data_IF_610895484862
#
_entry.id   IF_610895484862
#
_cell.length_a   1.000
_cell.length_b   1.000
_cell.length_c   1.000
_cell.angle_alpha   90.00
_cell.angle_beta   90.00
_cell.angle_gamma   90.00
#
_symmetry.space_group_name_H-M   'P 1'
#
loop_
_entity.id
_entity.type
_entity.pdbx_description
1 polymer ?
#
# COMPACT_ATOMS: atom_id res chain seq x y z
N UNK A 1 -11.94 0.74 -80.09
CA UNK A 1 -10.47 0.55 -79.46
C UNK A 1 -11.08 1.17 -78.00
N UNK A 2 -11.16 0.95 -76.91
CA UNK A 2 -11.59 1.31 -75.69
C UNK A 2 -10.98 0.78 -74.26
N UNK A 3 -10.00 -0.24 -74.04
CA UNK A 3 -9.83 -0.81 -73.23
C UNK A 3 -8.65 -1.06 -72.43
N UNK A 4 -8.10 0.12 -72.93
CA UNK A 4 -6.83 0.33 -72.52
C UNK A 4 -6.91 1.62 -70.93
N UNK A 5 -8.42 1.98 -70.80
CA UNK A 5 -8.46 3.05 -69.44
C UNK A 5 -8.72 2.46 -68.54
N UNK A 6 -9.28 0.96 -68.45
CA UNK A 6 -9.23 0.70 -67.12
C UNK A 6 -8.34 -0.32 -66.31
N UNK A 7 -7.19 -0.25 -66.86
CA UNK A 7 -6.44 -1.12 -66.36
C UNK A 7 -5.54 0.00 -65.40
N UNK A 8 -5.32 1.66 -65.80
CA UNK A 8 -5.04 2.27 -64.33
C UNK A 8 -5.88 2.53 -63.75
N UNK A 9 -6.85 2.73 -63.58
CA UNK A 9 -7.94 3.03 -62.85
C UNK A 9 -7.52 2.18 -61.76
N UNK A 10 -7.82 0.74 -62.06
CA UNK A 10 -8.07 -0.36 -61.19
C UNK A 10 -6.39 -0.59 -60.04
N UNK A 11 -5.07 -0.02 -60.33
CA UNK A 11 -4.30 0.16 -60.16
C UNK A 11 -4.41 1.49 -59.37
N UNK A 12 -5.07 2.46 -59.59
CA UNK A 12 -4.93 3.39 -58.06
C UNK A 12 -6.03 3.27 -57.35
N UNK A 13 -6.98 2.38 -57.94
CA UNK A 13 -7.74 1.97 -56.61
C UNK A 13 -6.66 0.60 -55.81
N UNK A 14 -6.37 0.28 -56.37
CA UNK A 14 -5.57 -0.40 -55.58
C UNK A 14 -4.49 -0.05 -54.48
N UNK A 15 -3.88 0.69 -54.87
CA UNK A 15 -3.24 1.76 -54.20
C UNK A 15 -3.69 2.53 -52.83
N UNK A 16 -4.87 3.37 -53.44
CA UNK A 16 -6.25 3.95 -52.28
C UNK A 16 -6.23 3.16 -51.57
N UNK A 17 -6.68 2.29 -51.53
CA UNK A 17 -7.22 0.60 -50.75
C UNK A 17 -6.36 0.23 -49.47
N UNK A 18 -5.14 -0.12 -50.64
CA UNK A 18 -3.66 -0.31 -49.69
C UNK A 18 -3.41 0.36 -48.52
N UNK A 19 -3.06 1.90 -48.72
CA UNK A 19 -3.01 2.97 -48.13
C UNK A 19 -4.11 2.98 -46.90
N UNK A 20 -5.30 3.29 -47.35
CA UNK A 20 -6.37 3.45 -46.05
C UNK A 20 -6.33 2.55 -45.15
N UNK A 21 -6.04 0.84 -45.40
CA UNK A 21 -6.01 -0.47 -44.85
C UNK A 21 -4.77 -0.19 -44.17
N UNK A 22 -3.70 0.09 -44.52
CA UNK A 22 -2.44 0.10 -43.59
C UNK A 22 -2.56 1.55 -42.65
N UNK A 23 -3.67 2.69 -42.87
CA UNK A 23 -3.92 3.62 -41.88
C UNK A 23 -4.83 3.30 -40.63
N UNK A 24 -5.54 2.40 -41.02
CA UNK A 24 -6.42 1.79 -39.99
C UNK A 24 -5.91 0.84 -39.11
N UNK A 25 -5.09 0.16 -39.48
CA UNK A 25 -4.12 -0.67 -38.79
C UNK A 25 -3.01 -0.07 -37.94
N UNK A 26 -2.24 0.82 -38.56
CA UNK A 26 -1.79 1.80 -37.72
C UNK A 26 -2.10 2.38 -36.83
N UNK A 27 -3.32 3.11 -36.81
CA UNK A 27 -4.49 3.40 -36.02
C UNK A 27 -4.61 2.67 -34.75
N UNK A 28 -4.85 1.40 -34.73
CA UNK A 28 -5.25 0.11 -34.67
C UNK A 28 -3.99 -0.12 -33.11
N UNK A 29 -2.93 -0.19 -34.22
CA UNK A 29 -1.95 -0.76 -32.84
C UNK A 29 -1.38 0.38 -32.04
N UNK A 30 -1.08 2.04 -32.64
CA UNK A 30 -1.34 2.85 -31.69
C UNK A 30 -2.39 2.95 -30.26
N UNK A 31 -3.87 2.73 -30.55
CA UNK A 31 -5.05 2.31 -29.79
C UNK A 31 -4.62 1.52 -28.76
N UNK A 32 -4.50 0.11 -29.35
CA UNK A 32 -4.06 -1.34 -28.50
C UNK A 32 -2.70 -1.06 -27.83
N UNK A 33 -1.63 -0.27 -27.99
CA UNK A 33 -0.51 0.03 -27.47
C UNK A 33 -1.20 1.16 -26.41
N UNK A 34 -2.19 1.67 -26.29
CA UNK A 34 -2.26 3.16 -25.60
C UNK A 34 -3.27 2.39 -24.26
N UNK A 35 -4.41 1.39 -24.66
CA UNK A 35 -5.05 0.44 -23.86
C UNK A 35 -4.14 -0.28 -22.48
N UNK A 36 -2.64 -0.95 -23.42
CA UNK A 36 -1.39 -1.68 -22.72
C UNK A 36 -0.98 -1.42 -21.87
N UNK A 37 -1.01 0.00 -22.26
CA UNK A 37 -0.14 1.23 -21.01
C UNK A 37 -1.12 1.60 -19.98
N UNK A 38 -2.39 1.43 -19.79
CA UNK A 38 -3.20 2.10 -19.21
C UNK A 38 -3.47 0.68 -18.22
N UNK A 39 -3.48 -0.30 -18.83
CA UNK A 39 -4.01 -1.49 -18.39
C UNK A 39 -3.17 -1.53 -16.86
N UNK A 40 -1.77 -1.56 -17.49
CA UNK A 40 -0.38 -1.91 -16.71
C UNK A 40 -0.83 -1.13 -15.49
N UNK A 41 -0.70 0.41 -15.57
CA UNK A 41 -0.48 1.42 -14.51
C UNK A 41 -1.47 1.03 -13.54
N UNK A 42 -2.96 0.53 -13.79
CA UNK A 42 -4.21 -0.05 -13.22
C UNK A 42 -3.85 -0.93 -12.33
N UNK A 43 -3.44 -1.84 -12.71
CA UNK A 43 -2.57 -3.33 -12.43
C UNK A 43 -1.84 -2.91 -10.73
N UNK A 44 -0.76 -2.02 -11.52
CA UNK A 44 0.09 -1.48 -10.67
C UNK A 44 -0.32 -0.76 -9.08
N UNK A 45 -1.20 -0.27 -10.02
CA UNK A 45 -2.19 0.86 -8.38
C UNK A 45 -2.71 0.07 -7.57
N UNK A 46 -3.64 -0.91 -8.53
CA UNK A 46 -4.22 -2.19 -7.57
C UNK A 46 -3.44 -2.69 -6.60
N UNK A 47 -2.24 -3.54 -7.33
CA UNK A 47 -1.52 -3.71 -6.50
C UNK A 47 -0.75 -2.90 -5.50
N UNK A 48 -0.47 -1.71 -5.27
CA UNK A 48 0.04 -0.85 -4.43
C UNK A 48 -1.04 -0.83 -3.44
N UNK A 49 -2.56 -0.39 -3.60
CA UNK A 49 -3.52 -0.57 -2.66
C UNK A 49 -3.30 -1.46 -1.66
N UNK A 50 -2.99 -3.04 -2.56
CA UNK A 50 -3.13 -3.62 -1.42
C UNK A 50 -2.05 -4.41 -0.29
N UNK A 51 -1.30 -4.02 -1.02
CA UNK A 51 0.36 -3.58 -0.27
C UNK A 51 -0.36 -2.38 1.03
N UNK A 52 -0.64 -1.32 0.73
CA UNK A 52 -1.13 0.04 1.65
C UNK A 52 -1.94 -0.53 2.71
N UNK A 53 -3.06 -1.75 2.47
CA UNK A 53 -4.05 -2.30 3.16
C UNK A 53 -3.03 -3.18 4.14
N UNK A 54 -2.15 -3.88 3.48
CA UNK A 54 -1.37 -4.37 4.71
C UNK A 54 -0.56 -3.59 5.16
N UNK A 55 0.45 -2.65 4.88
CA UNK A 55 0.65 -1.16 5.99
C UNK A 55 -0.34 -1.23 6.82
N UNK A 56 -1.93 -0.92 6.91
CA UNK A 56 -2.66 -0.54 8.14
C UNK A 56 -2.88 -1.97 9.01
N UNK A 57 -3.28 -2.89 8.20
CA UNK A 57 -3.08 -4.67 9.26
C UNK A 57 -2.21 -4.35 10.27
N UNK A 58 -1.32 -4.11 9.68
CA UNK A 58 0.16 -4.19 10.26
C UNK A 58 0.07 -3.53 11.24
N UNK A 59 0.24 -2.27 11.15
CA UNK A 59 -0.21 -1.23 12.01
C UNK A 59 -1.42 -1.56 13.30
N UNK A 60 -2.38 -1.86 12.92
CA UNK A 60 -3.37 -2.39 13.35
C UNK A 60 -3.07 -3.55 14.86
N UNK A 61 -2.09 -4.51 14.09
CA UNK A 61 -1.90 -5.72 14.58
C UNK A 61 -0.53 -5.31 15.44
N UNK A 62 -0.37 -4.27 15.51
CA UNK A 62 0.94 -3.87 16.65
C UNK A 62 0.15 -3.32 17.46
N UNK A 63 -1.10 -2.48 17.32
CA UNK A 63 -1.53 -2.09 18.44
C UNK A 63 -1.95 -3.32 19.15
N UNK A 64 -2.98 -4.12 18.45
CA UNK A 64 -3.65 -4.66 19.35
C UNK A 64 -2.25 -5.86 20.46
N UNK A 65 -1.33 -5.89 19.33
CA UNK A 65 -0.17 -6.67 20.53
C UNK A 65 0.46 -5.94 21.83
N UNK A 66 0.02 -4.38 21.41
CA UNK A 66 0.20 -3.88 22.24
C UNK A 66 -0.39 -3.82 23.68
N UNK A 67 -1.84 -3.88 23.34
CA UNK A 67 -2.58 -3.71 24.06
C UNK A 67 -3.14 -5.04 24.97
N UNK A 68 -3.21 -5.91 23.98
CA UNK A 68 -3.84 -7.51 24.61
C UNK A 68 -2.28 -8.11 25.33
N UNK A 69 -0.95 -7.93 25.11
CA UNK A 69 0.45 -8.50 25.22
C UNK A 69 1.22 -9.49 23.89
N UNK A 70 1.96 -9.24 23.36
CA UNK A 70 2.42 -10.11 22.42
C UNK A 70 2.32 -11.70 23.01
N UNK A 71 2.18 -12.32 22.05
CA UNK A 71 1.78 -13.67 21.27
C UNK A 71 3.32 -14.36 21.96
N UNK A 72 2.94 -15.28 22.51
CA UNK A 72 4.04 -16.15 22.89
C UNK A 72 3.62 -17.76 22.37
N UNK A 73 4.68 -17.90 21.43
CA UNK A 73 4.66 -18.83 20.41
C UNK A 73 4.80 -20.15 21.66
N UNK A 74 5.55 -20.50 22.41
CA UNK A 74 5.66 -21.34 23.21
C UNK A 74 5.07 -21.77 24.19
N UNK A 75 4.49 -20.64 24.34
CA UNK A 75 3.54 -21.12 25.58
C UNK A 75 1.77 -21.21 25.19
N UNK A 76 1.41 -20.91 23.48
CA UNK A 76 0.51 -20.61 22.82
C UNK A 76 -0.77 -19.78 23.38
N UNK A 77 -0.02 -18.98 24.07
CA UNK A 77 -0.83 -17.63 24.85
C UNK A 77 -0.30 -16.11 24.44
N UNK A 78 -0.74 -15.20 24.82
CA UNK A 78 -0.66 -13.62 24.79
C UNK A 78 0.40 -13.72 26.35
N UNK A 79 1.61 -12.69 26.71
CA UNK A 79 2.21 -12.56 27.83
C UNK A 79 1.33 -11.20 28.44
N UNK A 80 0.30 -11.26 29.06
CA UNK A 80 -0.56 -10.37 30.09
C UNK A 80 0.31 -9.34 30.91
N UNK A 81 1.72 -10.07 31.00
CA UNK A 81 2.43 -9.29 31.98
C UNK A 81 2.90 -7.84 30.80
N UNK A 82 3.00 -7.76 29.68
CA UNK A 82 3.24 -6.82 28.69
C UNK A 82 2.48 -5.99 28.28
N UNK A 83 1.05 -6.06 28.43
CA UNK A 83 -0.05 -5.02 27.84
C UNK A 83 0.49 -4.05 28.51
N UNK A 84 0.66 -2.53 27.26
CA UNK A 84 0.08 -1.20 27.85
C UNK A 84 -0.17 -0.87 26.60
N UNK A 85 -0.90 0.41 27.08
CA UNK A 85 -1.31 1.55 26.06
C UNK A 85 -0.50 2.40 25.54
N UNK A 86 -0.06 2.00 24.42
CA UNK A 86 0.69 2.57 23.39
C UNK A 86 0.90 4.09 23.38
N UNK A 87 2.11 4.65 23.78
CA UNK A 87 2.42 6.03 24.22
C UNK A 87 2.92 6.55 22.93
N UNK A 88 2.74 8.00 22.39
CA UNK A 88 3.32 8.63 21.21
C UNK A 88 4.81 9.55 21.97
N UNK A 89 5.48 8.71 21.87
CA UNK A 89 7.05 9.36 22.71
C UNK A 89 8.15 9.38 21.77
N UNK A 90 7.44 8.79 20.61
CA UNK A 90 8.95 8.75 19.77
C UNK A 90 8.66 10.61 18.86
N UNK A 91 9.40 10.96 18.26
CA UNK A 91 9.28 12.34 17.73
C UNK A 91 9.50 11.36 15.92
N UNK A 92 8.96 11.53 15.28
CA UNK A 92 8.74 11.65 13.77
C UNK A 92 9.01 12.68 13.06
N UNK A 93 9.80 12.93 11.80
CA UNK A 93 10.24 13.62 11.02
C UNK A 93 10.30 13.35 9.73
N UNK A 94 9.46 12.23 9.40
CA UNK A 94 9.31 11.68 7.99
C UNK A 94 10.41 10.66 7.92
N UNK A 95 11.45 10.45 8.61
CA UNK A 95 12.78 9.34 8.68
C UNK A 95 12.31 8.30 8.95
N UNK A 96 12.21 7.15 9.01
CA UNK A 96 11.80 5.99 9.44
C UNK A 96 13.39 5.26 9.72
N UNK A 97 13.18 4.86 11.37
CA UNK A 97 14.57 5.01 11.90
C UNK A 97 14.72 3.47 11.92
N UNK A 98 13.98 2.45 11.84
CA UNK A 98 14.44 1.03 11.83
C UNK A 98 13.88 0.21 10.10
N UNK A 99 14.82 0.49 9.53
CA UNK A 99 14.77 -0.04 7.72
C UNK A 99 15.75 -1.30 7.68
N UNK A 100 15.21 -2.00 7.77
CA UNK A 100 15.97 -3.51 7.42
C UNK A 100 16.49 -3.68 6.16
N UNK A 101 16.61 -3.03 5.09
CA UNK A 101 16.98 -2.91 3.97
C UNK A 101 18.68 -2.70 3.09
N UNK A 102 18.15 -3.13 2.28
CA UNK A 102 19.40 -3.40 1.01
C UNK A 102 20.06 -1.06 1.47
N UNK A 103 21.33 -1.17 1.22
CA UNK A 103 22.09 0.01 1.54
C UNK A 103 21.36 1.22 0.58
N UNK A 104 20.66 0.95 -0.93
CA UNK A 104 20.70 1.58 -1.48
C UNK A 104 19.50 2.60 -1.13
N UNK A 105 18.33 1.48 -0.66
CA UNK A 105 17.20 1.97 0.07
C UNK A 105 17.45 2.92 2.00
N UNK A 106 18.08 2.69 2.25
CA UNK A 106 18.36 3.56 3.53
C UNK A 106 18.59 4.95 3.00
N UNK A 107 19.56 5.10 1.84
CA UNK A 107 19.62 6.60 1.32
C UNK A 107 18.44 7.22 0.79
N UNK A 108 17.06 6.47 0.42
CA UNK A 108 16.01 6.86 -0.31
C UNK A 108 15.11 7.53 1.06
N UNK A 109 14.88 6.64 2.31
CA UNK A 109 14.27 7.23 3.23
C UNK A 109 14.78 8.00 3.94
N UNK A 110 16.24 8.37 4.16
CA UNK A 110 16.58 9.49 4.68
C UNK A 110 16.55 10.70 4.18
N UNK A 111 16.17 11.00 3.07
CA UNK A 111 15.79 11.91 2.02
C UNK A 111 14.38 12.66 2.00
N UNK A 112 13.72 11.46 1.75
CA UNK A 112 12.70 11.65 1.28
C UNK A 112 11.62 10.30 1.50
N UNK A 113 10.44 10.68 2.80
CA UNK A 113 9.12 9.49 2.86
C UNK A 113 8.15 10.02 2.47
N UNK A 114 7.78 9.17 1.20
CA UNK A 114 6.90 9.58 0.45
C UNK A 114 5.48 9.32 1.14
N UNK A 115 5.75 8.23 2.19
CA UNK A 115 4.37 8.15 2.99
C UNK A 115 4.13 9.26 3.60
N UNK A 116 4.86 9.89 4.46
CA UNK A 116 4.55 10.82 4.95
C UNK A 116 3.81 12.27 4.82
N UNK A 117 4.64 12.18 3.51
CA UNK A 117 4.14 13.31 2.38
C UNK A 117 2.43 13.52 2.02
N UNK A 118 2.48 11.36 1.57
CA UNK A 118 0.68 11.29 1.35
C UNK A 118 -0.25 12.03 1.71
N UNK A 119 0.21 11.97 3.31
CA UNK A 119 -1.08 13.03 4.07
C UNK A 119 -1.23 14.20 4.10
N UNK A 120 -1.94 15.07 3.49
CA UNK A 120 -1.88 16.52 3.67
C UNK A 120 -2.27 17.15 4.81
N UNK A 121 -2.89 16.49 5.79
CA UNK A 121 -3.82 16.60 7.54
C UNK A 121 -1.92 16.79 8.25
N UNK A 122 -0.95 16.39 7.74
CA UNK A 122 0.42 16.08 8.46
C UNK A 122 1.07 17.01 8.18
N UNK A 123 0.86 17.95 8.38
CA UNK A 123 1.61 19.90 8.66
C UNK A 123 2.32 19.59 9.24
N UNK A 124 3.31 18.55 9.89
CA UNK A 124 4.64 18.86 10.62
C UNK A 124 5.66 18.08 10.08
N UNK A 125 6.90 19.04 10.18
CA UNK A 125 8.00 18.39 9.70
C UNK A 125 8.30 17.63 10.97
N UNK A 126 7.96 17.33 11.75
CA UNK A 126 8.22 16.31 13.05
C UNK A 126 6.68 16.27 13.78
N UNK A 127 6.36 15.14 13.90
CA UNK A 127 4.95 14.51 14.92
C UNK A 127 5.38 13.86 15.69
N UNK A 128 4.98 13.47 17.54
CA UNK A 128 4.89 12.27 18.12
C UNK A 128 4.29 11.02 17.78
N UNK A 129 4.87 10.09 17.59
CA UNK A 129 3.93 8.86 16.95
C UNK A 129 4.55 7.44 17.79
N UNK A 130 4.02 6.76 17.73
CA UNK A 130 3.73 5.40 18.47
C UNK A 130 4.70 4.65 18.10
N UNK A 131 4.76 4.75 17.05
CA UNK A 131 5.68 3.64 16.07
C UNK A 131 6.01 4.33 14.69
N UNK A 132 6.71 3.91 13.62
CA UNK A 132 6.85 4.34 12.33
C UNK A 132 7.91 2.92 12.02
N UNK A 133 7.33 2.39 10.79
CA UNK A 133 7.85 1.44 10.48
C UNK A 133 8.02 1.06 8.96
N UNK A 134 9.02 0.32 8.52
CA UNK A 134 9.13 -0.16 6.92
C UNK A 134 9.41 -1.27 6.35
N UNK A 135 8.60 -1.76 5.58
CA UNK A 135 9.25 -3.20 4.92
C UNK A 135 8.63 -3.32 3.51
N UNK A 136 9.69 -4.37 3.06
CA UNK A 136 9.89 -4.61 1.85
C UNK A 136 8.58 -5.93 1.90
N UNK A 137 7.43 -5.69 0.99
CA UNK A 137 6.55 -6.66 0.68
C UNK A 137 7.12 -7.84 0.29
N UNK A 138 7.71 -7.79 -0.67
CA UNK A 138 8.32 -9.45 -1.21
C UNK A 138 8.87 -9.85 -0.23
N UNK A 139 10.24 -9.56 0.73
CA UNK A 139 10.90 -9.78 1.33
C UNK A 139 10.05 -10.29 2.60
N UNK A 140 8.89 -10.21 3.24
CA UNK A 140 7.91 -10.36 4.19
C UNK A 140 7.30 -11.45 4.02
N UNK A 141 6.67 -11.64 2.70
CA UNK A 141 6.44 -12.99 1.89
C UNK A 141 7.42 -14.18 2.25
N UNK A 142 8.63 -13.92 1.31
CA UNK A 142 9.61 -14.63 1.22
C UNK A 142 9.72 -15.45 2.24
N UNK A 143 9.89 -14.56 3.42
CA UNK A 143 10.23 -14.94 5.17
C UNK A 143 8.75 -15.79 5.47
N UNK A 144 8.12 -15.42 5.60
CA UNK A 144 6.34 -16.61 5.58
C UNK A 144 6.62 -17.91 5.04
N UNK A 145 7.22 -18.03 3.88
CA UNK A 145 7.04 -19.15 3.18
C UNK A 145 8.41 -20.00 3.31
N UNK A 146 9.38 -19.69 3.84
CA UNK A 146 10.43 -20.40 4.82
C UNK A 146 10.89 -22.06 4.20
N UNK A 147 9.39 -22.14 4.68
CA UNK A 147 9.62 -23.89 4.61
C UNK A 147 8.37 -24.19 3.40
N UNK A 148 8.03 -23.70 2.62
CA UNK A 148 7.53 -23.87 1.80
C UNK A 148 7.52 -24.10 0.19
N UNK A 149 7.05 -25.01 -0.89
CA UNK A 149 7.76 -24.88 -2.18
C UNK A 149 8.08 -24.23 -2.72
N UNK A 150 9.35 -23.78 -3.82
CA UNK A 150 9.91 -23.17 -4.79
C UNK A 150 8.85 -22.04 -5.24
N UNK A 151 7.78 -22.70 -5.68
CA UNK A 151 6.49 -21.56 -7.03
C UNK A 151 6.30 -20.36 -5.60
N UNK A 152 6.41 -20.42 -4.44
CA UNK A 152 6.32 -18.95 -3.79
C UNK A 152 7.35 -18.05 -4.00
N UNK A 153 8.51 -18.61 -4.34
CA UNK A 153 9.55 -17.71 -3.63
C UNK A 153 9.92 -16.70 -5.61
N UNK A 154 9.20 -17.28 -6.75
CA UNK A 154 9.76 -16.49 -7.79
C UNK A 154 8.03 -15.66 -7.39
N UNK A 155 7.07 -15.72 -7.21
CA UNK A 155 6.23 -14.71 -6.94
C UNK A 155 6.19 -13.47 -6.04
N UNK A 156 7.04 -14.30 -4.54
CA UNK A 156 7.72 -13.33 -3.93
C UNK A 156 8.93 -12.35 -4.04
N UNK A 157 9.46 -13.14 -5.39
CA UNK A 157 10.71 -11.83 -5.51
C UNK A 157 10.11 -11.43 -6.78
N UNK A 158 8.85 -10.95 -7.39
CA UNK A 158 8.53 -10.52 -8.63
C UNK A 158 7.96 -9.05 -7.58
N UNK A 159 7.35 -9.61 -6.35
CA UNK A 159 6.83 -8.40 -5.18
C UNK A 159 7.99 -7.79 -4.25
N UNK A 160 8.80 -7.73 -4.70
CA UNK A 160 10.25 -7.44 -4.24
C UNK A 160 10.09 -5.38 -4.57
N UNK A 161 9.38 -5.26 -5.51
CA UNK A 161 9.36 -4.04 -6.17
C UNK A 161 8.27 -3.18 -5.44
N UNK A 162 7.81 -4.05 -4.29
CA UNK A 162 6.40 -3.14 -3.95
C UNK A 162 7.20 -3.17 -2.09
N UNK A 163 6.52 -1.54 -1.37
CA UNK A 163 7.22 -2.04 -0.10
C UNK A 163 6.16 -1.26 0.37
N UNK A 164 6.00 -1.38 1.82
CA UNK A 164 4.80 -0.49 2.94
C UNK A 164 5.69 0.43 3.93
N UNK A 165 4.61 1.41 3.99
CA UNK A 165 4.86 2.04 5.11
C UNK A 165 4.02 2.12 6.13
N UNK A 166 3.76 2.07 7.61
CA UNK A 166 3.27 2.58 8.42
C UNK A 166 3.63 3.20 9.94
N UNK A 167 2.82 4.35 10.25
CA UNK A 167 3.11 5.11 11.57
C UNK A 167 1.59 5.05 11.82
N UNK A 168 2.03 5.28 13.44
CA UNK A 168 1.11 5.32 14.07
C UNK A 168 0.84 6.80 15.44
N UNK A 169 -0.34 7.51 14.87
CA UNK A 169 -0.44 8.51 15.93
C UNK A 169 -1.13 8.31 16.83
N UNK A 170 -1.61 8.81 17.70
CA UNK A 170 -2.56 8.83 19.22
C UNK A 170 -3.08 10.31 19.17
N UNK A 171 -4.66 10.16 18.81
CA UNK A 171 -5.69 10.76 18.52
C UNK A 171 -6.14 11.46 20.23
N UNK A 172 -6.63 10.76 21.20
CA UNK A 172 -6.54 11.11 22.34
C UNK A 172 -7.58 10.38 22.96
N UNK A 173 -8.47 10.92 24.46
CA UNK A 173 -9.77 10.16 24.67
C UNK A 173 -10.81 9.93 24.12
N UNK A 174 -11.10 9.00 23.57
CA UNK A 174 -12.65 8.32 22.97
C UNK A 174 -13.33 7.43 23.47
N UNK A 175 -14.51 7.85 22.98
CA UNK A 175 -15.64 6.47 23.76
C UNK A 175 -15.52 5.02 23.06
N UNK A 176 -15.24 4.12 23.96
CA UNK A 176 -15.00 2.99 23.34
C UNK A 176 -16.20 1.92 23.44
N UNK A 177 -17.30 1.84 22.40
CA UNK A 177 -18.27 0.85 22.66
C UNK A 177 -18.09 -0.82 22.33
N UNK A 178 -17.03 -1.27 23.27
CA UNK A 178 -17.42 -2.97 23.11
C UNK A 178 -18.36 -3.45 22.28
N UNK A 179 -18.09 -4.39 21.57
CA UNK A 179 -18.89 -5.09 21.22
C UNK A 179 -19.60 -6.30 22.47
N UNK A 180 -20.90 -6.12 22.44
CA UNK A 180 -21.61 -7.09 23.08
C UNK A 180 -22.79 -6.77 24.36
N UNK A 181 -22.20 -4.96 24.40
CA UNK A 181 -23.71 -4.42 24.96
C UNK A 181 -25.02 -4.91 24.62
N UNK A 182 -25.89 -5.34 25.47
CA UNK A 182 -27.45 -5.63 24.98
C UNK A 182 -28.03 -3.93 24.97
N UNK A 183 -28.68 -4.12 23.73
CA UNK A 183 -28.84 -2.66 23.17
C UNK A 183 -29.99 -2.36 24.81
N UNK A 184 -30.51 -2.82 25.29
CA UNK A 184 -31.16 -2.28 26.83
C UNK A 184 -30.20 -1.67 28.05
N UNK A 185 -28.82 -2.36 27.79
CA UNK A 185 -27.49 -1.55 28.24
C UNK A 185 -27.27 -0.38 27.95
N UNK A 186 -27.30 -0.04 26.27
CA UNK A 186 -26.49 0.59 25.75
C UNK A 186 -26.46 2.46 26.32
N UNK A 187 -28.13 2.69 26.82
CA UNK A 187 -28.34 4.21 27.04
C UNK A 187 -28.08 4.38 28.22
N UNK A 188 -27.58 3.48 29.25
CA UNK A 188 -27.00 4.26 30.64
C UNK A 188 -25.78 4.00 30.70
N UNK A 189 -24.77 3.05 29.56
CA UNK A 189 -23.15 3.28 29.83
C UNK A 189 -22.78 4.09 28.40
N UNK A 190 -22.48 5.58 29.44
CA UNK A 190 -22.25 6.35 28.30
C UNK A 190 -20.44 5.96 28.54
N UNK A 191 -19.85 5.18 27.41
CA UNK A 191 -18.35 4.83 27.35
C UNK A 191 -17.76 4.89 28.55
N UNK A 192 -17.55 3.34 28.52
CA UNK A 192 -16.15 3.36 28.69
C UNK A 192 -15.18 4.04 27.97
N UNK A 193 -13.93 4.59 29.07
CA UNK A 193 -12.93 5.81 28.36
C UNK A 193 -12.23 4.94 27.53
N UNK A 194 -12.12 4.62 26.36
CA UNK A 194 -11.07 4.74 25.20
C UNK A 194 -9.80 5.37 24.95
N UNK A 195 -8.92 5.06 24.14
CA UNK A 195 -7.71 5.75 23.47
C UNK A 195 -8.04 5.46 22.41
N UNK A 196 -8.08 6.33 21.38
CA UNK A 196 -8.11 6.54 19.79
C UNK A 196 -6.44 7.21 19.21
N UNK A 197 -6.16 5.95 18.35
CA UNK A 197 -5.37 6.01 17.46
C UNK A 197 -5.88 6.02 16.13
N UNK A 198 -4.67 6.60 15.44
CA UNK A 198 -4.70 6.94 13.81
C UNK A 198 -3.74 5.83 13.47
N UNK A 199 -4.13 5.11 12.16
CA UNK A 199 -2.82 4.03 11.24
C UNK A 199 -2.95 5.01 10.37
N UNK A 200 -1.49 5.46 10.16
CA UNK A 200 -1.48 5.83 8.90
C UNK A 200 -0.74 4.66 8.13
N UNK A 201 -0.93 4.06 6.68
CA UNK A 201 -0.01 2.71 6.10
C UNK A 201 -0.23 3.40 4.49
N UNK A 202 0.69 2.90 4.27
CA UNK A 202 1.37 3.64 2.31
C UNK A 202 1.69 2.38 1.84
N UNK A 203 1.11 1.76 0.51
CA UNK A 203 1.88 1.11 -0.19
C UNK A 203 2.84 1.91 -1.06
N UNK A 204 3.94 1.39 -1.54
CA UNK A 204 4.84 1.91 -2.29
C UNK A 204 5.18 0.92 -3.40
N UNK A 205 5.54 1.85 -4.73
CA UNK A 205 5.78 1.16 -5.95
C UNK A 205 6.82 1.90 -6.59
N UNK A 206 8.21 1.03 -7.07
CA UNK A 206 9.14 2.17 -8.04
C UNK A 206 9.77 3.01 -7.05
N UNK A 207 10.42 2.49 -6.04
CA UNK A 207 11.18 3.20 -5.21
C UNK A 207 12.55 3.76 -6.13
N UNK A 208 13.06 5.26 -5.73
CA UNK A 208 14.36 4.94 -6.65
C UNK A 208 13.90 5.39 -8.36
N UNK A 209 12.51 5.43 -8.77
CA UNK A 209 12.69 5.70 -9.60
C UNK A 209 11.50 7.75 -9.99
N UNK A 210 11.52 7.94 -11.41
CA UNK A 210 11.36 9.23 -11.28
C UNK A 210 9.57 9.53 -10.80
N UNK A 211 8.39 8.38 -11.39
CA UNK A 211 7.88 8.46 -10.80
C UNK A 211 6.84 7.44 -10.14
N UNK A 212 7.09 7.44 -8.79
CA UNK A 212 6.70 6.89 -7.80
C UNK A 212 5.16 6.39 -7.32
N UNK A 213 4.61 5.25 -7.65
CA UNK A 213 2.97 5.14 -7.36
C UNK A 213 3.00 4.81 -6.01
N UNK A 214 2.05 6.03 -5.06
CA UNK A 214 2.36 5.78 -4.06
C UNK A 214 0.63 5.86 -3.39
N UNK A 215 0.05 4.79 -2.64
CA UNK A 215 -1.21 4.81 -2.35
C UNK A 215 -1.25 5.11 -0.59
N UNK A 216 -1.68 6.01 -0.03
CA UNK A 216 -1.97 6.56 1.36
C UNK A 216 -3.29 6.13 2.14
N UNK A 217 -3.64 5.26 2.87
CA UNK A 217 -4.77 4.54 3.51
C UNK A 217 -4.74 5.09 4.82
N UNK A 218 -5.58 5.44 5.86
CA UNK A 218 -5.87 5.83 7.27
C UNK A 218 -6.95 4.29 7.61
N UNK A 219 -6.80 4.40 9.56
CA UNK A 219 -8.14 3.63 10.02
C UNK A 219 -7.91 4.13 11.54
N UNK A 220 -8.43 3.97 12.19
CA UNK A 220 -8.94 4.81 13.12
C UNK A 220 -9.57 3.53 14.34
N UNK A 221 -8.59 3.01 14.93
CA UNK A 221 -8.31 2.10 16.25
C UNK A 221 -8.79 2.97 17.48
N UNK A 222 -9.72 2.12 18.18
CA UNK A 222 -10.15 2.84 19.58
C UNK A 222 -9.42 1.55 20.71
N UNK A 223 -8.83 1.57 21.46
CA UNK A 223 -8.55 0.85 22.74
C UNK A 223 -9.11 1.11 23.83
N UNK A 224 -9.73 -0.18 24.59
CA UNK A 224 -10.17 0.27 25.75
C UNK A 224 -9.07 0.71 26.87
N UNK A 225 -9.27 1.95 27.58
CA UNK A 225 -8.68 1.92 28.87
C UNK A 225 -8.73 1.24 30.19
#
# INVERSE_FOLDING_TARGET
MRKNKEKGFALILSIVLMLAMSLMGGGLIIIASGDHSSNNSSEDYQQTFYVAETALLEGERYLLNKFLGPWDSGKHERDKTKRALPDDTIKFKGKMEKINYNKAFKDYYETDNLCFQSFSDINASEINVVIADSYNFGKMLADGFKNKKNDYFDEAEKLQKYYFDYFITKIGAAPFRGSGGSVKKGANNLGNDGMAYRVHGCGIRGVGNTDPIVVGLESVVVLPK
#
